data_IF_640308731241
#
_entry.id   IF_640308731241
#
_cell.length_a   1.000
_cell.length_b   1.000
_cell.length_c   1.000
_cell.angle_alpha   90.00
_cell.angle_beta   90.00
_cell.angle_gamma   90.00
#
_symmetry.space_group_name_H-M   'P 1'
#
loop_
_entity.id
_entity.type
_entity.pdbx_description
1 polymer ?
#
# COMPACT_ATOMS: atom_id res chain seq x y z
N UNK A 1 -11.57 45.36 -11.36
CA UNK A 1 -10.97 44.93 -10.83
C UNK A 1 -11.71 43.59 -10.43
N UNK A 2 -11.68 42.78 -10.54
CA UNK A 2 -12.73 41.43 -10.40
C UNK A 2 -11.55 40.50 -9.06
N UNK A 3 -11.64 40.60 -7.63
CA UNK A 3 -10.61 39.84 -7.23
C UNK A 3 -10.41 38.26 -7.52
N UNK A 4 -9.50 37.92 -8.16
CA UNK A 4 -9.52 36.38 -8.16
C UNK A 4 -9.34 35.91 -7.37
N UNK A 5 -10.41 35.19 -6.59
CA UNK A 5 -10.48 34.28 -5.98
C UNK A 5 -9.31 33.10 -6.02
N UNK A 6 -8.47 33.08 -4.79
CA UNK A 6 -7.80 31.51 -4.77
C UNK A 6 -8.58 30.76 -4.49
N UNK A 7 -9.06 29.80 -5.38
CA UNK A 7 -9.21 28.09 -5.76
C UNK A 7 -8.20 27.92 -4.81
N UNK A 8 -8.62 27.46 -3.12
CA UNK A 8 -7.72 26.39 -2.46
C UNK A 8 -7.86 25.72 -3.14
N UNK A 9 -7.41 24.80 -3.85
CA UNK A 9 -7.65 23.42 -3.93
C UNK A 9 -7.38 22.74 -2.77
N UNK A 10 -8.22 22.74 -1.94
CA UNK A 10 -8.23 21.70 -1.01
C UNK A 10 -7.88 20.57 -1.08
N UNK A 11 -6.50 20.31 -0.81
CA UNK A 11 -5.70 18.86 -0.85
C UNK A 11 -7.13 18.07 0.03
N UNK A 12 -7.84 17.26 -1.23
CA UNK A 12 -8.77 16.45 -0.48
C UNK A 12 -8.25 15.52 0.50
N UNK A 13 -8.25 15.54 1.70
CA UNK A 13 -7.37 15.21 2.85
C UNK A 13 -8.47 13.66 2.48
N UNK A 14 -7.52 12.52 2.25
CA UNK A 14 -8.49 11.51 2.12
C UNK A 14 -8.70 10.95 2.87
N UNK A 15 -9.86 10.59 3.87
CA UNK A 15 -10.40 10.39 5.20
C UNK A 15 -10.09 9.47 5.88
N UNK A 16 -8.86 9.03 6.25
CA UNK A 16 -7.87 8.61 6.22
C UNK A 16 -8.30 7.06 6.03
N UNK A 17 -8.80 6.86 4.82
CA UNK A 17 -8.99 5.77 4.12
C UNK A 17 -7.70 5.31 2.86
N UNK A 18 -7.10 4.49 3.34
CA UNK A 18 -6.13 3.77 2.30
C UNK A 18 -6.74 3.60 1.52
N UNK A 19 -6.60 3.43 0.35
CA UNK A 19 -7.06 2.30 -1.07
C UNK A 19 -6.37 1.14 -1.05
N UNK A 20 -6.61 0.17 -1.08
CA UNK A 20 -6.18 -1.19 -1.40
C UNK A 20 -5.07 -0.95 -2.04
N UNK A 21 -5.35 -0.46 -3.30
CA UNK A 21 -4.43 -0.42 -4.17
C UNK A 21 -3.27 0.30 -3.45
N UNK A 22 -3.25 1.16 -2.81
CA UNK A 22 -1.99 2.19 -2.16
C UNK A 22 -1.26 1.23 -1.38
N UNK A 23 -2.02 0.43 -1.04
CA UNK A 23 -1.63 -0.62 0.26
C UNK A 23 -0.54 -1.39 -0.63
N UNK A 24 -1.21 -2.11 -0.91
CA UNK A 24 0.13 -2.82 -2.85
C UNK A 24 0.99 -2.27 -3.04
N UNK A 25 0.70 -0.77 -3.71
CA UNK A 25 1.80 -0.82 -4.41
C UNK A 25 3.21 0.33 -3.10
N UNK A 26 2.72 0.44 -2.15
CA UNK A 26 3.55 0.34 -1.09
C UNK A 26 4.32 -0.77 -0.36
N UNK A 27 3.62 -1.58 -0.69
CA UNK A 27 4.14 -3.16 -0.05
C UNK A 27 5.31 -3.73 -0.98
N UNK A 28 4.74 -3.62 -2.39
CA UNK A 28 5.84 -3.90 -3.40
C UNK A 28 6.56 -3.12 -3.31
N UNK A 29 7.02 -1.16 -3.12
CA UNK A 29 7.70 -0.27 -3.07
C UNK A 29 8.88 -0.57 -1.71
N UNK A 30 8.25 -1.23 -0.94
CA UNK A 30 8.99 -1.91 0.71
C UNK A 30 10.04 -2.74 -0.12
N UNK A 31 9.24 -3.75 -0.56
CA UNK A 31 10.06 -5.38 -1.26
C UNK A 31 11.08 -5.01 -2.19
N UNK A 32 10.76 -3.91 -2.85
CA UNK A 32 11.87 -3.29 -3.93
C UNK A 32 13.57 -2.42 -3.00
N UNK A 33 12.82 -1.33 -1.37
CA UNK A 33 13.53 -0.88 -1.04
C UNK A 33 15.10 -2.34 -0.50
N UNK A 34 14.28 -3.10 0.44
CA UNK A 34 14.90 -4.11 1.35
C UNK A 34 15.88 -4.76 0.53
N UNK A 35 15.50 -5.74 -0.95
CA UNK A 35 15.89 -6.59 -1.92
C UNK A 35 17.52 -5.27 -2.31
N UNK A 36 17.43 -3.87 -2.35
CA UNK A 36 18.36 -3.19 -3.01
C UNK A 36 19.13 -3.06 -1.43
N UNK A 37 19.09 -2.97 -0.30
CA UNK A 37 19.62 -3.15 1.09
C UNK A 37 19.70 -4.55 1.46
N UNK A 38 20.18 -5.46 0.81
CA UNK A 38 20.36 -6.80 0.83
C UNK A 38 19.36 -7.68 1.77
N UNK A 39 18.05 -7.22 1.74
CA UNK A 39 17.27 -7.88 3.15
C UNK A 39 16.30 -8.66 2.76
N UNK A 40 16.70 -9.83 1.59
CA UNK A 40 15.96 -10.22 0.93
C UNK A 40 15.10 -11.43 1.74
N UNK A 41 15.15 -11.63 2.76
CA UNK A 41 13.65 -12.47 3.64
C UNK A 41 12.88 -11.46 3.55
N UNK A 42 13.34 -10.30 4.08
CA UNK A 42 12.41 -9.53 4.51
C UNK A 42 11.18 -9.24 3.56
N UNK A 43 12.49 -9.21 2.28
CA UNK A 43 11.66 -8.26 0.91
C UNK A 43 10.78 -9.15 0.15
N UNK A 44 10.87 -11.12 0.77
CA UNK A 44 10.15 -12.00 0.29
C UNK A 44 8.70 -11.81 0.89
N UNK A 45 8.55 -11.22 2.40
CA UNK A 45 7.61 -11.72 2.85
C UNK A 45 6.64 -10.01 2.80
N UNK A 46 7.21 -9.15 2.19
CA UNK A 46 6.14 -7.67 1.25
C UNK A 46 5.81 -8.22 0.34
N UNK A 47 6.87 -8.97 -0.54
CA UNK A 47 6.15 -9.23 -1.86
C UNK A 47 5.01 -10.20 -1.34
N UNK A 48 4.81 -11.36 -0.63
CA UNK A 48 3.53 -12.30 -0.58
C UNK A 48 1.96 -11.27 0.05
N UNK A 49 2.90 -10.27 0.80
CA UNK A 49 1.45 -9.55 1.22
C UNK A 49 1.07 -8.52 0.28
N UNK A 50 1.78 -7.98 -0.89
CA UNK A 50 1.35 -7.50 -1.88
C UNK A 50 0.48 -8.34 -3.01
N UNK A 51 1.36 -9.84 -3.38
CA UNK A 51 0.88 -10.67 -4.13
C UNK A 51 -0.82 -10.99 -3.67
N UNK A 52 -0.88 -11.43 -2.40
CA UNK A 52 -1.90 -11.42 -1.53
C UNK A 52 -3.63 -10.90 -2.05
N UNK A 53 -2.82 -9.81 -1.51
CA UNK A 53 -4.15 -8.37 -1.32
C UNK A 53 -4.16 -8.29 -2.97
N UNK A 54 -3.66 -8.53 -4.18
CA UNK A 54 -3.68 -8.58 -5.27
C UNK A 54 -4.50 -9.48 -5.97
N UNK A 55 -4.56 -10.70 -5.52
CA UNK A 55 -5.07 -12.30 -5.70
C UNK A 55 -6.57 -12.09 -4.74
N UNK A 56 -6.57 -11.57 -3.71
CA UNK A 56 -7.68 -12.08 -2.53
C UNK A 56 -8.09 -10.31 -2.63
N UNK A 57 -8.37 -9.41 -3.31
CA UNK A 57 -9.13 -7.98 -2.94
C UNK A 57 -10.10 -8.13 -2.10
N UNK A 58 -11.08 -8.98 -2.01
CA UNK A 58 -12.20 -9.09 -1.56
C UNK A 58 -11.94 -9.49 -0.16
N UNK A 59 -10.90 -10.22 0.27
CA UNK A 59 -10.02 -10.52 1.51
C UNK A 59 -9.72 -9.47 2.34
N UNK A 60 -8.44 -8.51 1.45
CA UNK A 60 -7.46 -7.64 1.83
C UNK A 60 -7.32 -7.96 3.16
N UNK A 61 -7.00 -7.01 4.33
CA UNK A 61 -6.89 -7.16 5.37
C UNK A 61 -7.07 -8.14 6.59
N UNK A 62 -8.16 -8.76 6.24
CA UNK A 62 -9.24 -9.53 6.97
C UNK A 62 -8.88 -10.73 7.42
N UNK A 63 -7.53 -11.66 6.49
CA UNK A 63 -7.27 -12.75 6.34
C UNK A 63 -6.32 -12.69 7.58
N UNK A 64 -6.32 -14.19 8.01
CA UNK A 64 -5.10 -14.76 9.14
C UNK A 64 -3.63 -14.42 8.44
N UNK A 65 -2.57 -13.38 9.19
CA UNK A 65 -1.25 -13.02 8.91
C UNK A 65 -0.63 -13.93 8.75
N UNK A 66 -0.71 -14.96 9.26
CA UNK A 66 0.01 -16.30 9.00
C UNK A 66 -0.38 -17.42 8.02
N UNK A 67 -1.64 -17.07 7.24
CA UNK A 67 -1.98 -17.87 6.19
C UNK A 67 -1.07 -16.69 4.94
N UNK A 68 -1.54 -15.68 5.26
CA UNK A 68 -0.75 -14.65 3.99
C UNK A 68 0.87 -14.80 3.79
N UNK A 69 1.20 -15.08 4.68
CA UNK A 69 2.69 -15.17 4.74
C UNK A 69 3.55 -16.75 4.49
N UNK A 70 2.62 -17.66 4.37
CA UNK A 70 2.25 -18.83 3.91
C UNK A 70 3.47 -19.38 5.77
N UNK A 71 2.93 -19.47 7.00
CA UNK A 71 3.43 -19.65 7.77
C UNK A 71 2.47 -20.39 9.26
#
# INVERSE_FOLDING_TARGET
MQRKGKSHKAAMGNDGRVALREVIDFMSECAGVLELEGEEKSAFYFEQIAEFLTENPYKGLKEHAGRVLGL
#
